data_IF_193442326200
#
_entry.id   IF_193442326200
#
_cell.length_a   1.000
_cell.length_b   1.000
_cell.length_c   1.000
_cell.angle_alpha   90.00
_cell.angle_beta   90.00
_cell.angle_gamma   90.00
#
_symmetry.space_group_name_H-M   'P 1'
#
loop_
_entity.id
_entity.type
_entity.pdbx_description
1 polymer ?
#
# COMPACT_ATOMS: atom_id res chain seq x y z
N UNK A 1 -9.29 -32.36 -67.25
CA UNK A 1 -9.61 -32.64 -66.02
C UNK A 1 -8.91 -32.37 -64.93
N UNK A 2 -9.00 -30.93 -64.37
CA UNK A 2 -8.37 -31.11 -63.18
C UNK A 2 -8.96 -31.36 -61.99
N UNK A 3 -8.31 -32.24 -60.91
CA UNK A 3 -9.33 -33.12 -59.80
C UNK A 3 -9.21 -31.56 -58.87
N UNK A 4 -10.23 -31.22 -58.14
CA UNK A 4 -10.90 -30.79 -56.95
C UNK A 4 -10.11 -30.97 -55.63
N UNK A 5 -9.63 -30.65 -54.94
CA UNK A 5 -9.51 -29.96 -53.54
C UNK A 5 -10.07 -29.98 -52.64
N UNK A 6 -10.23 -30.54 -51.69
CA UNK A 6 -11.10 -30.09 -50.53
C UNK A 6 -10.55 -29.39 -48.88
N UNK A 7 -11.21 -27.63 -49.55
CA UNK A 7 -10.94 -27.09 -48.61
C UNK A 7 -11.25 -27.46 -46.75
N UNK A 8 -10.43 -27.14 -46.14
CA UNK A 8 -10.62 -27.78 -44.64
C UNK A 8 -10.64 -26.13 -43.92
N UNK A 9 -12.04 -26.64 -43.54
CA UNK A 9 -12.62 -25.77 -42.51
C UNK A 9 -11.96 -25.44 -41.09
N UNK A 10 -11.06 -24.46 -41.04
CA UNK A 10 -10.55 -24.43 -39.68
C UNK A 10 -12.16 -24.14 -38.53
N UNK A 11 -11.96 -24.96 -37.74
CA UNK A 11 -13.03 -24.58 -37.23
C UNK A 11 -12.28 -23.66 -35.94
N UNK A 12 -12.92 -22.69 -35.53
CA UNK A 12 -12.69 -21.36 -34.97
C UNK A 12 -13.20 -22.27 -33.42
N UNK A 13 -11.93 -21.98 -32.42
CA UNK A 13 -12.02 -22.91 -31.08
C UNK A 13 -12.82 -21.49 -30.34
N UNK A 14 -13.72 -21.05 -30.08
CA UNK A 14 -14.24 -20.01 -29.19
C UNK A 14 -14.06 -20.31 -28.20
N UNK A 15 -12.94 -19.12 -27.65
CA UNK A 15 -12.59 -19.23 -26.03
C UNK A 15 -13.97 -18.87 -25.12
N UNK A 16 -13.75 -19.62 -24.18
CA UNK A 16 -14.49 -19.71 -23.48
C UNK A 16 -14.65 -17.97 -22.61
N UNK A 17 -15.54 -17.58 -22.20
CA UNK A 17 -15.70 -16.31 -21.93
C UNK A 17 -15.11 -16.67 -20.42
N UNK A 18 -13.68 -15.77 -20.26
CA UNK A 18 -13.36 -16.04 -19.12
C UNK A 18 -14.49 -15.24 -17.68
N UNK A 19 -14.91 -16.17 -16.96
CA UNK A 19 -15.32 -15.48 -15.50
C UNK A 19 -14.88 -14.05 -14.89
N UNK A 20 -15.82 -13.66 -14.78
CA UNK A 20 -15.02 -12.23 -14.00
C UNK A 20 -14.52 -12.66 -12.57
N UNK A 21 -13.34 -12.20 -12.27
CA UNK A 21 -12.66 -12.23 -11.27
C UNK A 21 -13.68 -11.95 -10.11
N UNK A 22 -13.95 -12.65 -9.43
CA UNK A 22 -14.95 -12.19 -7.74
C UNK A 22 -13.47 -11.94 -6.96
N UNK A 23 -14.13 -11.17 -6.18
CA UNK A 23 -14.05 -10.39 -4.60
C UNK A 23 -13.29 -11.75 -3.99
N UNK A 24 -12.49 -11.61 -3.51
CA UNK A 24 -11.66 -12.98 -2.85
C UNK A 24 -12.65 -12.86 -0.89
N UNK A 25 -12.79 -14.09 -0.60
CA UNK A 25 -13.59 -14.43 1.01
C UNK A 25 -12.44 -13.94 1.38
N UNK A 26 -13.39 -12.96 2.55
CA UNK A 26 -13.11 -12.37 4.39
C UNK A 26 -11.92 -13.55 4.75
N UNK A 27 -10.72 -13.82 4.93
CA UNK A 27 -9.78 -14.75 5.52
C UNK A 27 -10.52 -14.23 7.08
N UNK A 28 -10.72 -16.03 7.34
CA UNK A 28 -10.70 -15.30 9.13
C UNK A 28 -9.78 -14.50 10.62
N UNK A 29 -8.94 -14.22 9.93
CA UNK A 29 -7.64 -13.44 10.25
C UNK A 29 -8.14 -12.30 10.10
N UNK A 30 -8.93 -11.65 9.61
CA UNK A 30 -9.37 -9.80 9.03
C UNK A 30 -10.12 -9.49 10.63
N UNK A 31 -11.08 -10.43 11.15
CA UNK A 31 -12.05 -9.84 12.25
C UNK A 31 -10.58 -9.62 13.38
N UNK A 32 -9.95 -10.76 13.67
CA UNK A 32 -8.70 -10.17 15.07
C UNK A 32 -7.83 -9.00 14.70
N UNK A 33 -7.27 -8.82 13.31
CA UNK A 33 -6.50 -7.65 13.23
C UNK A 33 -7.44 -6.41 12.73
N UNK A 34 -7.94 -6.46 13.00
CA UNK A 34 -8.95 -5.16 12.96
C UNK A 34 -9.75 -5.15 14.59
N UNK A 35 -10.25 -5.86 14.58
CA UNK A 35 -11.16 -5.90 16.15
C UNK A 35 -12.35 -5.18 15.64
N UNK A 36 -12.24 -3.86 16.71
CA UNK A 36 -13.73 -3.31 16.44
C UNK A 36 -13.69 -2.33 15.09
N UNK A 37 -13.23 -2.55 14.62
CA UNK A 37 -13.25 -1.47 13.01
C UNK A 37 -13.23 -2.51 11.62
N UNK A 38 -13.49 -3.87 11.98
CA UNK A 38 -14.02 -4.75 11.12
C UNK A 38 -14.62 -4.76 9.63
N UNK A 39 -15.41 -4.10 10.14
CA UNK A 39 -16.62 -3.17 9.59
C UNK A 39 -16.36 -2.18 8.49
N UNK A 40 -15.03 -1.49 9.03
CA UNK A 40 -15.26 -0.34 8.34
C UNK A 40 -14.18 -0.81 7.24
N UNK A 41 -13.12 -1.81 7.34
CA UNK A 41 -12.48 -2.71 6.70
C UNK A 41 -13.06 -3.43 5.57
N UNK A 42 -13.78 -4.00 5.89
CA UNK A 42 -14.80 -4.58 4.78
C UNK A 42 -15.57 -3.71 3.61
N UNK A 43 -16.02 -1.97 4.33
CA UNK A 43 -16.73 -1.26 3.80
C UNK A 43 -15.35 -0.96 2.66
N UNK A 44 -14.78 -0.48 3.30
CA UNK A 44 -13.12 -0.03 2.59
C UNK A 44 -12.90 -1.22 1.13
N UNK A 45 -12.91 -2.33 1.58
CA UNK A 45 -12.33 -3.65 0.33
C UNK A 45 -13.10 -3.84 -0.21
N UNK A 46 -14.42 -3.61 -0.32
CA UNK A 46 -15.83 -3.61 -1.40
C UNK A 46 -15.84 -2.51 -2.22
N UNK A 47 -15.32 -1.28 -1.47
CA UNK A 47 -15.45 -0.40 -2.76
C UNK A 47 -14.03 0.00 -3.17
N UNK A 48 -12.90 -0.89 -2.86
CA UNK A 48 -11.82 -1.21 -3.90
C UNK A 48 -12.47 -2.24 -4.98
N UNK A 49 -13.06 -2.68 -4.42
CA UNK A 49 -13.27 -4.32 -5.11
C UNK A 49 -14.47 -3.55 -7.06
N UNK A 50 -15.45 -3.18 -6.07
CA UNK A 50 -16.59 -2.10 -7.19
C UNK A 50 -15.87 -1.42 -7.72
N UNK A 51 -15.04 -0.50 -7.25
CA UNK A 51 -14.82 0.39 -8.37
C UNK A 51 -12.80 0.63 -8.64
N UNK A 52 -12.26 -0.19 -8.24
CA UNK A 52 -10.99 0.15 -7.95
C UNK A 52 -10.26 -0.12 -9.19
N UNK A 53 -10.46 -0.93 -10.16
CA UNK A 53 -10.37 -1.45 -11.63
C UNK A 53 -10.73 -0.20 -12.75
N UNK A 54 -12.06 0.03 -12.52
CA UNK A 54 -12.73 1.27 -13.24
C UNK A 54 -11.58 2.74 -12.69
N UNK A 55 -11.30 2.82 -11.79
CA UNK A 55 -10.62 4.11 -11.60
C UNK A 55 -8.87 3.97 -11.52
N UNK A 56 -8.94 2.75 -11.86
CA UNK A 56 -6.89 2.49 -12.19
C UNK A 56 -6.37 2.64 -10.69
N UNK A 57 -7.10 2.22 -9.88
CA UNK A 57 -6.55 1.68 -8.21
C UNK A 57 -5.92 1.05 -7.99
N UNK A 58 -6.16 -0.57 -8.56
CA UNK A 58 -5.68 -1.96 -8.82
C UNK A 58 -5.80 -2.43 -10.01
N UNK A 59 -5.23 -3.66 -10.17
CA UNK A 59 -4.95 -4.16 -11.82
C UNK A 59 -6.53 -5.02 -11.53
N UNK A 60 -6.82 -5.03 -13.08
CA UNK A 60 -8.23 -6.67 -12.95
C UNK A 60 -7.65 -7.97 -12.63
N UNK A 61 -6.23 -8.47 -12.53
CA UNK A 61 -6.35 -9.65 -11.33
C UNK A 61 -6.29 -9.13 -9.74
N UNK A 62 -6.48 -8.17 -9.01
CA UNK A 62 -6.17 -8.22 -7.85
C UNK A 62 -7.73 -8.77 -7.09
N UNK A 63 -8.40 -8.73 -7.55
CA UNK A 63 -9.96 -9.04 -6.71
C UNK A 63 -9.86 -10.28 -5.75
N UNK A 64 -9.00 -11.24 -6.81
CA UNK A 64 -9.09 -13.36 -6.09
C UNK A 64 -8.18 -12.64 -5.08
N UNK A 65 -7.41 -11.97 -4.52
CA UNK A 65 -6.42 -11.75 -3.64
C UNK A 65 -6.27 -9.90 -2.82
N UNK A 66 -7.18 -9.52 -3.05
CA UNK A 66 -7.33 -8.06 -2.38
C UNK A 66 -7.47 -8.29 -0.72
N UNK A 67 -7.85 -9.07 0.05
CA UNK A 67 -7.46 -9.13 1.20
C UNK A 67 -6.02 -9.72 1.76
N UNK A 68 -5.96 -10.91 1.20
CA UNK A 68 -4.69 -11.19 1.90
C UNK A 68 -3.51 -10.36 1.20
N UNK A 69 -3.57 -9.95 -0.09
CA UNK A 69 -2.10 -9.16 -0.87
C UNK A 69 -2.35 -8.00 -0.22
N UNK A 70 -3.60 -7.25 0.01
CA UNK A 70 -3.33 -5.68 0.30
C UNK A 70 -4.07 -5.67 1.67
N UNK A 71 -5.48 -5.70 1.60
CA UNK A 71 -5.87 -5.50 3.10
C UNK A 71 -5.00 -6.12 4.47
N UNK A 72 -4.73 -7.45 4.26
CA UNK A 72 -3.73 -8.09 5.51
C UNK A 72 -2.41 -7.34 5.51
N UNK A 73 -1.95 -7.09 4.31
CA UNK A 73 -0.42 -7.22 4.13
C UNK A 73 0.11 -5.52 4.55
N UNK A 74 -1.07 -4.22 4.40
CA UNK A 74 -1.30 -3.58 5.66
C UNK A 74 -1.31 -3.27 6.69
N UNK A 75 -2.49 -4.02 7.40
CA UNK A 75 -3.02 -3.78 8.58
C UNK A 75 -1.86 -4.71 9.20
N UNK A 76 -1.17 -5.66 9.08
CA UNK A 76 0.10 -6.57 9.97
C UNK A 76 1.13 -5.65 10.35
N UNK A 77 1.02 -4.21 9.80
CA UNK A 77 2.20 -4.20 9.85
C UNK A 77 1.79 -2.71 11.46
N UNK A 78 0.37 -2.68 11.49
CA UNK A 78 -0.15 -1.40 12.19
C UNK A 78 0.46 -1.28 13.27
N UNK A 79 1.05 -2.56 14.18
CA UNK A 79 1.77 -2.22 15.29
C UNK A 79 3.29 -1.57 15.56
N UNK A 80 3.69 -1.57 14.01
CA UNK A 80 5.27 -1.20 14.01
C UNK A 80 5.03 0.55 14.04
N UNK A 81 3.87 1.14 13.65
CA UNK A 81 3.73 2.66 13.83
C UNK A 81 3.65 3.47 15.09
N UNK A 82 4.51 4.66 15.49
CA UNK A 82 4.10 4.88 16.84
C UNK A 82 2.71 6.14 16.81
N UNK A 83 1.92 6.40 17.85
CA UNK A 83 1.21 7.44 17.91
C UNK A 83 2.03 8.57 17.70
N UNK A 84 0.91 9.63 17.16
CA UNK A 84 1.45 10.82 16.40
C UNK A 84 1.03 10.68 15.17
N UNK A 85 2.09 11.66 14.26
CA UNK A 85 1.36 12.26 12.71
C UNK A 85 2.66 11.22 11.62
N UNK A 86 1.99 10.26 11.42
CA UNK A 86 2.52 9.42 10.45
C UNK A 86 1.83 9.85 9.19
N UNK A 87 2.83 9.97 7.83
CA UNK A 87 2.72 9.94 6.51
C UNK A 87 2.71 8.54 5.54
N UNK A 88 1.86 8.45 4.77
CA UNK A 88 1.92 7.70 3.76
C UNK A 88 1.99 8.19 2.63
N UNK A 89 3.33 8.31 1.75
CA UNK A 89 3.42 8.90 0.48
C UNK A 89 3.42 8.05 -0.36
N UNK A 90 2.55 8.63 -1.20
CA UNK A 90 2.28 8.10 -3.05
C UNK A 90 1.17 7.15 -2.34
N UNK A 91 0.26 7.40 -1.55
CA UNK A 91 -1.24 7.11 -1.42
C UNK A 91 -2.12 6.22 -2.32
N UNK A 92 -1.96 6.65 -3.20
CA UNK A 92 -2.58 5.99 -4.72
C UNK A 92 -4.16 5.18 -4.02
N UNK A 93 -4.20 3.89 -3.76
CA UNK A 93 -5.79 3.11 -3.51
C UNK A 93 -6.13 3.58 -2.31
N UNK A 94 -5.33 3.90 -1.38
CA UNK A 94 -5.17 4.06 0.23
C UNK A 94 -4.07 3.02 0.68
N UNK A 95 -3.59 1.96 -0.19
CA UNK A 95 -2.75 1.24 0.87
C UNK A 95 -1.35 1.50 0.84
N UNK A 96 -0.69 1.18 1.81
CA UNK A 96 -2.06 0.90 3.30
C UNK A 96 -2.47 2.35 4.02
N UNK A 97 -2.35 3.23 3.49
CA UNK A 97 -2.87 4.62 4.76
C UNK A 97 -4.11 4.46 4.78
N UNK A 98 -5.73 4.21 4.21
CA UNK A 98 -6.45 4.35 4.33
C UNK A 98 -6.42 2.89 5.56
N UNK A 99 -5.94 1.57 5.34
CA UNK A 99 -6.21 0.38 5.89
C UNK A 99 -5.39 0.98 7.36
N UNK A 100 -4.22 1.21 7.68
CA UNK A 100 -3.55 1.17 8.91
C UNK A 100 -4.86 2.21 9.52
N UNK A 101 -5.14 3.85 8.97
CA UNK A 101 -5.74 4.41 9.26
C UNK A 101 -6.89 3.87 10.42
N UNK A 102 -7.58 3.13 9.56
CA UNK A 102 -8.74 1.98 10.13
C UNK A 102 -8.44 1.70 11.31
N UNK A 103 -7.23 0.66 11.22
CA UNK A 103 -6.57 0.03 12.54
C UNK A 103 -6.36 0.77 13.21
N UNK A 104 -5.35 1.54 13.07
CA UNK A 104 -5.12 2.67 14.35
C UNK A 104 -5.83 4.14 14.76
N UNK A 105 -6.93 4.31 15.30
CA UNK A 105 -7.70 5.54 15.00
C UNK A 105 -6.59 6.31 16.18
N UNK A 106 -5.74 5.99 16.63
CA UNK A 106 -5.22 6.68 18.13
C UNK A 106 -3.60 7.63 17.38
N UNK A 107 -3.98 6.93 15.82
CA UNK A 107 -2.68 7.90 14.83
C UNK A 107 -2.92 8.79 13.87
N UNK A 108 -2.86 10.04 13.73
CA UNK A 108 -3.13 11.03 12.81
C UNK A 108 -2.15 10.83 11.55
N UNK A 109 -3.06 10.11 10.16
CA UNK A 109 -2.51 10.05 9.11
C UNK A 109 -2.37 11.06 8.32
N UNK A 110 -2.04 10.88 7.32
CA UNK A 110 -1.37 12.32 6.18
C UNK A 110 -1.36 11.51 5.40
N UNK A 111 -2.27 11.12 4.13
CA UNK A 111 -1.56 10.48 2.75
C UNK A 111 -2.05 12.00 1.75
N UNK A 112 -0.47 11.26 0.87
CA UNK A 112 0.01 12.46 0.37
C UNK A 112 -0.36 11.63 -0.35
N UNK A 113 -0.33 12.34 -2.11
CA UNK A 113 -1.03 11.81 -3.32
C UNK A 113 -1.01 13.03 -4.28
N UNK A 114 0.07 12.71 -5.35
CA UNK A 114 -0.13 14.06 -6.22
C UNK A 114 -1.26 13.89 -7.40
N UNK A 115 -1.74 12.52 -7.61
CA UNK A 115 -2.68 12.17 -8.72
C UNK A 115 -4.01 12.98 -8.35
N UNK A 116 -4.87 13.97 -8.73
CA UNK A 116 -6.39 14.80 -8.64
C UNK A 116 -6.95 13.76 -8.68
N UNK A 117 -7.40 12.41 -9.17
CA UNK A 117 -8.36 11.98 -9.09
C UNK A 117 -8.17 10.39 -8.14
N UNK A 118 -6.75 10.15 -8.00
CA UNK A 118 -6.69 9.48 -6.60
C UNK A 118 -7.07 10.19 -5.09
N UNK A 119 -6.90 11.17 -4.92
CA UNK A 119 -7.22 12.48 -4.07
C UNK A 119 -8.53 12.60 -3.71
N UNK A 120 -9.24 12.79 -4.96
CA UNK A 120 -10.82 12.28 -4.89
C UNK A 120 -11.07 10.96 -3.94
N UNK A 121 -10.51 9.92 -4.93
CA UNK A 121 -11.02 8.49 -4.47
C UNK A 121 -11.05 8.40 -2.68
N UNK A 122 -9.24 9.19 -1.97
CA UNK A 122 -9.29 8.88 -1.03
C UNK A 122 -10.02 10.32 -0.08
N UNK A 123 -10.74 10.70 -0.72
CA UNK A 123 -11.07 12.10 0.22
C UNK A 123 -12.73 11.25 0.30
N UNK A 124 -13.38 10.75 -1.24
CA UNK A 124 -14.21 10.03 -0.56
C UNK A 124 -14.25 8.32 0.32
N UNK A 125 -13.27 8.01 0.60
CA UNK A 125 -13.45 7.28 0.95
C UNK A 125 -12.94 7.72 2.88
N UNK A 126 -11.98 8.39 3.02
CA UNK A 126 -12.23 9.01 3.94
C UNK A 126 -13.47 9.53 4.64
N UNK A 127 -14.29 10.45 3.87
CA UNK A 127 -15.33 10.77 4.20
C UNK A 127 -16.35 9.75 4.51
N UNK A 128 -16.63 8.36 3.50
CA UNK A 128 -17.69 7.40 3.53
C UNK A 128 -17.52 6.61 4.87
N UNK A 129 -15.98 6.11 5.41
CA UNK A 129 -15.72 5.41 6.48
C UNK A 129 -16.01 6.21 8.00
N UNK A 130 -15.91 7.75 7.61
CA UNK A 130 -15.89 8.55 9.06
C UNK A 130 -14.84 8.59 9.70
N UNK A 131 -13.64 8.64 8.84
CA UNK A 131 -12.09 8.50 9.38
C UNK A 131 -11.72 9.65 9.77
N UNK A 132 -11.82 10.17 10.92
CA UNK A 132 -11.58 11.88 11.63
C UNK A 132 -10.01 11.90 11.97
N UNK A 133 -9.10 10.38 12.06
CA UNK A 133 -7.62 10.68 11.89
C UNK A 133 -7.15 10.74 10.60
N UNK A 134 -7.91 10.99 9.89
CA UNK A 134 -7.33 11.28 8.37
C UNK A 134 -7.27 12.48 7.66
N UNK A 135 -5.90 12.97 6.81
CA UNK A 135 -5.65 14.25 6.36
C UNK A 135 -4.98 13.89 4.97
N UNK A 136 -5.95 14.25 3.71
CA UNK A 136 -5.74 14.17 2.45
C UNK A 136 -4.87 15.47 1.96
N UNK A 137 -3.75 15.04 1.70
CA UNK A 137 -3.18 16.16 0.75
C UNK A 137 -2.70 15.36 -0.36
N UNK A 138 -3.21 17.03 -1.55
CA UNK A 138 -2.66 17.19 -2.90
C UNK A 138 -1.04 17.46 -3.08
N UNK A 139 -0.08 16.55 -2.91
CA UNK A 139 1.18 17.12 -3.21
C UNK A 139 1.84 16.06 -4.03
N UNK A 140 2.94 16.48 -4.34
CA UNK A 140 4.06 15.74 -4.70
C UNK A 140 4.80 15.63 -3.14
N UNK A 141 5.68 14.66 -2.90
CA UNK A 141 6.31 14.58 -1.89
C UNK A 141 6.87 16.01 -1.63
N UNK A 142 8.38 16.45 -2.58
CA UNK A 142 9.01 17.26 -2.80
C UNK A 142 8.78 18.36 -2.68
N UNK A 143 7.28 18.69 -2.70
CA UNK A 143 6.44 19.80 -2.95
C UNK A 143 6.07 20.30 -1.85
N UNK A 144 5.57 18.65 -0.74
CA UNK A 144 4.97 18.93 0.72
C UNK A 144 6.21 19.18 1.85
N UNK A 145 7.56 19.24 1.80
CA UNK A 145 8.33 19.06 2.24
C UNK A 145 8.40 20.43 3.27
N UNK A 146 7.93 21.36 2.90
CA UNK A 146 7.75 22.25 3.90
C UNK A 146 7.13 22.82 5.05
N UNK A 147 7.51 22.47 6.24
CA UNK A 147 6.55 22.42 7.61
C UNK A 147 6.17 21.28 7.76
N UNK A 148 6.50 19.80 7.04
CA UNK A 148 5.85 18.58 7.11
C UNK A 148 7.28 18.15 8.37
N UNK A 149 6.64 17.56 9.45
CA UNK A 149 6.72 16.86 10.60
C UNK A 149 5.98 16.06 11.18
N UNK A 150 6.66 14.92 10.72
CA UNK A 150 5.97 13.72 10.87
C UNK A 150 7.02 13.01 11.77
N UNK A 151 6.17 12.01 12.68
CA UNK A 151 6.75 10.51 13.41
C UNK A 151 7.30 9.67 12.83
N UNK A 152 6.74 9.33 11.88
CA UNK A 152 6.79 8.09 11.40
C UNK A 152 6.33 8.53 9.41
N UNK A 153 6.77 7.84 8.99
CA UNK A 153 6.33 7.83 6.71
C UNK A 153 6.34 6.17 6.97
N UNK A 154 5.32 6.11 6.30
CA UNK A 154 5.24 4.85 5.20
C UNK A 154 4.88 5.20 3.63
N UNK A 155 5.57 4.06 2.77
CA UNK A 155 4.84 3.75 1.25
C UNK A 155 5.33 2.66 1.58
N UNK A 156 4.48 1.90 -0.11
CA UNK A 156 4.30 0.55 -0.21
C UNK A 156 4.51 0.90 -1.90
N UNK A 157 4.76 0.21 -2.81
CA UNK A 157 5.00 0.33 -4.26
C UNK A 157 5.33 1.40 -4.96
N UNK A 158 5.73 2.24 -4.40
CA UNK A 158 6.19 3.56 -4.63
C UNK A 158 7.48 3.42 -6.12
N UNK A 159 8.79 2.88 -5.06
CA UNK A 159 10.01 2.97 -5.87
C UNK A 159 10.82 2.08 -4.80
N UNK A 160 12.41 1.81 -5.64
CA UNK A 160 13.09 1.31 -5.16
C UNK A 160 13.61 1.98 -3.49
N UNK A 161 14.36 1.71 -2.29
CA UNK A 161 14.63 2.20 -1.32
C UNK A 161 15.71 4.25 -1.68
N UNK A 162 16.82 3.38 -2.88
CA UNK A 162 17.82 4.44 -3.06
C UNK A 162 17.03 5.85 -3.54
N UNK A 163 15.20 5.86 -4.63
CA UNK A 163 14.74 6.72 -4.66
C UNK A 163 13.57 7.29 -3.26
N UNK A 164 13.16 6.54 -2.54
CA UNK A 164 12.30 6.64 -1.91
C UNK A 164 12.77 7.86 -0.42
N UNK A 165 14.51 7.53 -0.29
CA UNK A 165 14.98 8.02 1.03
C UNK A 165 14.75 9.41 0.61
N UNK A 166 15.13 10.19 -0.26
CA UNK A 166 15.23 11.27 -0.58
C UNK A 166 13.88 12.44 -0.49
N UNK A 167 12.66 11.26 -0.48
CA UNK A 167 11.26 11.70 -0.75
C UNK A 167 10.88 11.88 0.49
N UNK A 168 11.42 11.17 1.47
CA UNK A 168 10.63 10.30 2.62
C UNK A 168 11.32 10.97 4.09
N UNK A 169 12.35 10.72 3.84
CA UNK A 169 13.70 11.30 5.54
C UNK A 169 13.35 12.33 5.53
N UNK A 170 13.43 13.59 4.97
CA UNK A 170 13.08 14.96 5.00
C UNK A 170 12.09 15.23 5.73
N UNK A 171 10.86 14.64 5.89
CA UNK A 171 9.22 14.80 6.13
C UNK A 171 9.55 14.38 7.53
N UNK A 172 9.87 13.37 8.09
CA UNK A 172 10.35 12.87 9.53
C UNK A 172 11.02 13.52 10.32
N UNK A 173 10.71 13.89 11.54
CA UNK A 173 11.46 14.30 12.72
C UNK A 173 12.81 13.61 12.82
N UNK A 174 13.85 14.29 13.97
CA UNK A 174 15.08 13.56 14.34
C UNK A 174 14.61 12.53 15.56
N UNK A 175 14.89 11.27 15.18
CA UNK A 175 14.10 10.12 15.81
C UNK A 175 13.36 9.65 15.53
N UNK A 176 12.57 10.21 14.25
CA UNK A 176 11.38 9.61 13.91
C UNK A 176 11.63 8.64 12.65
N UNK A 177 10.77 7.66 12.37
CA UNK A 177 10.85 6.50 12.09
C UNK A 177 10.66 6.32 10.37
N UNK A 178 11.22 5.65 9.68
CA UNK A 178 11.15 5.23 7.99
C UNK A 178 10.03 3.64 8.33
N UNK A 179 9.43 3.24 7.78
CA UNK A 179 8.28 1.70 7.91
C UNK A 179 7.87 1.46 6.65
N UNK A 180 8.57 0.86 5.46
CA UNK A 180 8.21 1.22 4.15
C UNK A 180 7.90 -0.49 4.62
N UNK A 181 6.44 -0.75 2.97
CA UNK A 181 6.20 -2.36 2.80
C UNK A 181 6.98 -2.89 1.51
N UNK A 182 7.94 -3.60 1.56
CA UNK A 182 8.53 -4.23 0.55
C UNK A 182 8.28 -5.76 0.17
N UNK A 183 9.06 -5.71 -0.49
CA UNK A 183 8.62 -7.07 -1.55
C UNK A 183 10.02 -8.28 -0.93
N UNK A 184 10.34 -9.42 -2.00
CA UNK A 184 11.35 -9.88 -1.09
C UNK A 184 12.72 -9.98 -0.86
N UNK A 185 13.14 -8.28 -2.14
CA UNK A 185 14.18 -7.82 -2.10
C UNK A 185 14.47 -6.65 -1.49
N UNK A 186 13.89 -6.77 0.07
CA UNK A 186 13.96 -5.56 1.20
C UNK A 186 15.15 -5.37 1.19
N UNK A 187 16.11 -6.52 1.58
CA UNK A 187 17.65 -6.52 2.35
C UNK A 187 18.52 -5.96 0.87
N UNK A 188 18.46 -6.77 0.21
CA UNK A 188 19.10 -5.87 -1.19
C UNK A 188 18.81 -4.85 -1.19
N UNK A 189 17.71 -3.81 -1.28
CA UNK A 189 17.05 -2.84 -1.58
C UNK A 189 18.52 -1.87 -0.32
N UNK A 190 18.17 -2.23 1.10
CA UNK A 190 18.94 -1.60 1.82
C UNK A 190 20.16 -1.71 1.70
N UNK A 191 21.19 -2.52 0.92
CA UNK A 191 22.66 -3.12 0.62
C UNK A 191 22.87 -1.66 -0.85
N UNK A 192 22.09 -1.93 -1.61
CA UNK A 192 21.89 -0.66 -2.60
C UNK A 192 21.62 0.77 -2.22
N UNK A 193 20.73 1.12 -0.89
CA UNK A 193 20.98 1.97 -0.80
C UNK A 193 21.83 2.87 0.04
N UNK A 194 23.16 1.62 1.10
CA UNK A 194 23.67 2.50 1.45
C UNK A 194 24.23 4.05 1.30
N UNK A 195 24.71 4.15 0.59
CA UNK A 195 25.16 5.72 0.35
C UNK A 195 23.64 6.95 0.84
N UNK A 196 22.03 6.44 0.64
CA UNK A 196 21.48 7.73 1.05
C UNK A 196 21.01 7.31 2.31
N UNK A 197 21.33 6.15 3.30
CA UNK A 197 21.14 6.03 4.23
C UNK A 197 22.06 6.77 4.97
N UNK A 198 23.17 7.00 4.61
CA UNK A 198 23.83 7.39 5.48
C UNK A 198 23.88 8.83 5.26
N UNK A 199 23.66 9.77 3.90
CA UNK A 199 23.46 11.24 3.27
C UNK A 199 22.36 11.49 4.06
N UNK A 200 21.22 10.96 4.50
CA UNK A 200 19.62 11.33 4.82
C UNK A 200 19.75 11.05 6.48
N UNK A 201 20.84 10.39 7.33
CA UNK A 201 21.18 9.79 8.70
C UNK A 201 19.88 8.97 8.97
N UNK A 202 19.64 7.89 8.41
CA UNK A 202 19.18 7.04 8.74
C UNK A 202 20.37 5.56 9.24
N UNK A 203 19.74 5.28 10.49
CA UNK A 203 20.39 4.52 11.10
C UNK A 203 19.67 3.25 11.58
N UNK A 204 19.94 2.13 11.68
CA UNK A 204 19.20 0.96 11.84
C UNK A 204 18.40 0.18 10.92
N UNK A 205 19.19 0.41 9.59
CA UNK A 205 17.87 0.12 8.60
C UNK A 205 17.63 -1.53 8.36
N UNK A 206 16.94 -1.93 8.55
CA UNK A 206 17.16 -3.44 8.35
C UNK A 206 15.11 -3.92 7.63
N UNK A 207 15.43 -5.47 8.06
CA UNK A 207 14.13 -6.03 7.59
C UNK A 207 13.59 -6.90 9.02
N UNK A 208 11.96 -6.70 8.74
CA UNK A 208 11.47 -7.08 9.85
C UNK A 208 10.60 -8.11 9.02
N UNK A 209 10.12 -9.04 9.31
CA UNK A 209 9.20 -10.17 8.62
C UNK A 209 7.74 -10.11 9.73
N UNK A 210 6.62 -9.79 8.57
CA UNK A 210 5.56 -9.56 9.79
C UNK A 210 4.39 -11.14 9.13
N UNK A 211 3.62 -11.57 10.30
CA UNK A 211 2.65 -12.12 9.87
C UNK A 211 2.92 -13.97 9.85
N UNK A 212 4.46 -13.84 10.26
CA UNK A 212 4.90 -15.21 9.78
C UNK A 212 3.72 -16.11 11.09
N UNK A 213 3.21 -17.18 10.58
CA UNK A 213 2.22 -17.92 11.31
C UNK A 213 0.75 -17.36 10.70
N UNK A 214 0.61 -16.19 11.06
CA UNK A 214 -0.78 -15.88 11.01
C UNK A 214 -1.25 -15.27 9.27
N UNK A 215 -0.86 -14.93 8.66
CA UNK A 215 -0.91 -14.44 7.04
C UNK A 215 -0.03 -15.53 6.01
N UNK A 216 -1.09 -15.97 5.56
CA UNK A 216 -0.86 -17.04 3.99
C UNK A 216 0.98 -16.54 3.15
N UNK A 217 1.10 -15.53 2.94
CA UNK A 217 2.06 -14.65 2.75
C UNK A 217 3.02 -13.74 3.82
N UNK A 218 3.99 -14.00 4.28
CA UNK A 218 4.36 -12.43 5.46
C UNK A 218 4.75 -11.61 4.42
N UNK A 219 4.74 -10.32 5.09
CA UNK A 219 4.45 -9.10 4.56
C UNK A 219 5.94 -8.79 5.29
N UNK A 220 6.77 -8.02 4.63
CA UNK A 220 8.42 -7.40 4.83
C UNK A 220 8.00 -5.91 5.23
N UNK A 221 8.35 -5.39 6.29
CA UNK A 221 8.86 -3.94 6.52
C UNK A 221 9.71 -3.90 6.65
N UNK A 222 10.50 -2.61 6.08
CA UNK A 222 11.82 -2.08 6.43
C UNK A 222 11.56 -1.22 6.74
N UNK A 223 12.58 -1.32 8.08
CA UNK A 223 12.23 0.15 9.14
C UNK A 223 14.07 0.79 8.95
N UNK A 224 13.72 1.74 9.54
CA UNK A 224 14.89 2.44 9.91
C UNK A 224 14.54 3.94 10.81
N UNK A 225 15.37 4.36 10.85
CA UNK A 225 15.46 5.50 12.19
C UNK A 225 16.27 6.80 11.53
N UNK A 226 15.59 8.07 11.23
CA UNK A 226 16.58 9.42 11.66
C UNK A 226 16.67 9.48 12.54
N UNK A 227 18.40 10.45 12.43
CA UNK A 227 19.17 10.47 13.79
C UNK A 227 20.28 11.53 12.70
N UNK A 228 19.80 13.07 12.96
CA UNK A 228 20.19 13.81 12.71
C UNK A 228 21.17 14.30 13.40
N UNK A 229 22.58 14.77 13.57
CA UNK A 229 23.64 15.42 14.31
C UNK A 229 22.64 16.59 14.70
#
# INVERSE_FOLDING_TARGET
>A
MPTATPSSDVADEGGSPETPASLEAEPAVAAALFGAEIDRARQFTRALADHGEERGLIGPLELPRLWTRHVLNSVIAAPLFPAGRVGDIGSGAGLPGIVLAIARPDVHWVLVEPMERRVAWLSEQVHDLGLSNVEVVRARAEEWSEGAVLDAVTARAVSALRTLLPLTAPLVRDGGELIFLKGQNAQAEIEAATKQLRRFHVVDARVEILGEGVLAEPTRALRGRVARP
#
